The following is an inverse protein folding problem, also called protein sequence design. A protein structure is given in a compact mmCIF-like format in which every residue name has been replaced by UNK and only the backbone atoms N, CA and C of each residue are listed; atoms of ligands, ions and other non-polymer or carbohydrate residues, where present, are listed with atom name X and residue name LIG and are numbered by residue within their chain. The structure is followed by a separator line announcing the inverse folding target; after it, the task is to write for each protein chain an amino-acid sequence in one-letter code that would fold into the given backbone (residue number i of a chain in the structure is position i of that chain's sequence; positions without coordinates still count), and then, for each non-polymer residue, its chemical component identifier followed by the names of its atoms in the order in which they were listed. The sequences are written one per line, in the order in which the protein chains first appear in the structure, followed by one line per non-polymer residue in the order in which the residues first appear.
data_IF_672221248406
#
_entry.id   IF_672221248406
#
_cell.length_a   1.000
_cell.length_b   1.000
_cell.length_c   1.000
_cell.angle_alpha   90.00
_cell.angle_beta   90.00
_cell.angle_gamma   90.00
#
_symmetry.space_group_name_H-M   'P 1'
#
loop_
_entity.id
_entity.type
_entity.pdbx_description
1 polymer ?
#
# COMPACT_ATOMS: atom_id res chain seq x y z
N UNK A 1 1.30 -14.31 10.50
CA UNK A 1 -0.15 -14.19 10.48
C UNK A 1 -1.23 -15.54 9.77
N UNK A 2 -2.46 -15.70 9.99
CA UNK A 2 -3.30 -16.68 9.80
C UNK A 2 -4.46 -15.80 8.88
N UNK A 3 -4.76 -16.11 8.19
CA UNK A 3 -5.78 -15.66 7.14
C UNK A 3 -6.74 -16.46 7.20
N UNK A 4 -8.55 -16.41 7.17
CA UNK A 4 -9.88 -17.07 7.48
C UNK A 4 -9.51 -18.42 6.17
N UNK A 5 -8.88 -18.37 4.95
CA UNK A 5 -8.46 -19.94 4.69
C UNK A 5 -7.54 -20.55 5.17
N UNK A 6 -6.70 -20.07 6.17
CA UNK A 6 -5.61 -21.20 7.09
C UNK A 6 -4.52 -20.94 6.43
N UNK A 7 -4.01 -20.00 5.75
CA UNK A 7 -2.74 -19.23 4.99
C UNK A 7 -2.13 -18.69 6.00
N UNK A 8 -0.75 -19.47 6.14
CA UNK A 8 0.15 -18.49 7.14
C UNK A 8 1.54 -17.58 6.43
N UNK A 9 0.79 -15.99 7.04
CA UNK A 9 1.92 -14.93 6.78
C UNK A 9 2.68 -14.84 7.16
N UNK A 10 4.06 -14.46 6.86
CA UNK A 10 5.28 -14.03 7.62
C UNK A 10 5.75 -12.83 6.99
N UNK A 11 6.06 -11.82 7.85
CA UNK A 11 6.50 -10.32 7.39
C UNK A 11 7.69 -10.54 8.28
N UNK A 12 8.63 -9.52 7.58
CA UNK A 12 10.06 -9.36 8.00
C UNK A 12 10.18 -7.78 7.99
N UNK A 13 10.61 -7.07 8.82
CA UNK A 13 10.86 -5.75 9.11
C UNK A 13 12.31 -5.22 9.05
N UNK A 14 12.69 -3.83 9.25
CA UNK A 14 13.69 -3.49 9.46
C UNK A 14 13.71 -3.17 10.80
N UNK A 15 15.23 -2.49 11.24
CA UNK A 15 15.23 -1.85 12.53
C UNK A 15 14.26 -0.56 12.18
N UNK A 16 13.84 0.24 11.17
CA UNK A 16 13.26 1.52 11.81
C UNK A 16 11.60 1.29 11.00
N UNK A 17 11.38 0.12 10.98
CA UNK A 17 10.11 -0.22 11.20
C UNK A 17 9.19 -0.71 9.63
N UNK A 18 10.40 -0.43 8.54
CA UNK A 18 9.71 -0.91 7.40
C UNK A 18 10.03 -2.21 6.96
N UNK A 19 9.19 -2.66 6.36
CA UNK A 19 8.45 -3.88 6.07
C UNK A 19 9.40 -4.60 4.83
N UNK A 20 10.30 -5.51 4.67
CA UNK A 20 11.51 -5.70 4.05
C UNK A 20 10.43 -7.35 2.92
N UNK A 21 9.52 -7.87 3.97
CA UNK A 21 9.42 -9.25 3.19
C UNK A 21 8.65 -9.32 3.45
N UNK A 22 7.39 -10.24 2.27
CA UNK A 22 6.38 -10.50 3.19
C UNK A 22 6.55 -12.39 2.30
N UNK A 23 5.73 -13.41 3.00
CA UNK A 23 6.07 -14.53 2.21
C UNK A 23 4.80 -15.64 3.57
N UNK A 24 4.42 -16.41 1.90
CA UNK A 24 3.52 -17.50 2.40
C UNK A 24 3.96 -18.88 1.77
N UNK A 25 4.30 -19.80 2.53
CA UNK A 25 4.86 -21.22 2.41
C UNK A 25 3.62 -21.58 1.40
N UNK A 26 2.68 -22.19 2.18
CA UNK A 26 1.38 -22.45 1.30
C UNK A 26 1.34 -22.36 -0.04
N UNK A 27 1.71 -20.76 -0.40
CA UNK A 27 1.84 -20.65 -1.94
C UNK A 27 2.65 -20.61 -2.48
N UNK A 28 4.30 -21.00 -2.11
CA UNK A 28 5.03 -21.06 -2.56
C UNK A 28 5.34 -19.30 -2.96
N UNK A 29 5.31 -18.22 -2.54
CA UNK A 29 5.38 -16.63 -2.66
C UNK A 29 6.07 -16.38 -1.62
N UNK A 30 7.45 -15.09 -2.40
CA UNK A 30 7.49 -14.27 -1.14
C UNK A 30 7.30 -12.97 -1.77
N UNK A 31 7.57 -11.94 -1.67
CA UNK A 31 7.70 -10.34 -1.83
C UNK A 31 8.41 -9.84 -0.66
N UNK A 32 9.57 -9.22 -1.70
CA UNK A 32 10.71 -8.47 -0.91
C UNK A 32 10.56 -7.00 -1.50
N UNK A 33 10.63 -6.42 -0.44
CA UNK A 33 10.29 -4.57 -0.83
C UNK A 33 12.31 -3.64 -0.60
N UNK A 34 11.74 -2.73 -1.44
CA UNK A 34 12.90 -1.96 -1.43
C UNK A 34 11.97 -0.71 -1.06
N UNK A 35 12.87 0.20 -0.09
CA UNK A 35 12.43 1.57 0.21
C UNK A 35 13.05 2.74 -0.45
N UNK A 36 12.98 3.93 -0.60
CA UNK A 36 12.72 5.08 -0.82
C UNK A 36 12.86 5.99 0.12
N UNK A 37 13.60 6.39 1.06
CA UNK A 37 13.26 6.78 2.29
C UNK A 37 11.83 6.12 3.08
N UNK A 38 10.90 7.15 3.18
CA UNK A 38 9.43 6.26 3.49
C UNK A 38 8.84 5.34 2.94
N UNK A 39 8.73 5.54 1.70
CA UNK A 39 8.36 4.67 0.35
C UNK A 39 8.63 3.53 0.09
N UNK A 40 7.82 3.10 -0.50
CA UNK A 40 8.04 1.35 -0.97
C UNK A 40 8.58 1.97 -2.28
N UNK A 41 9.94 1.76 -2.64
CA UNK A 41 10.13 2.32 -4.20
C UNK A 41 10.28 0.93 -4.83
N UNK A 42 10.04 -0.15 -4.63
CA UNK A 42 10.52 -1.21 -5.33
C UNK A 42 10.00 -2.65 -4.77
N UNK A 43 9.53 -3.69 -5.72
CA UNK A 43 8.96 -4.94 -4.74
C UNK A 43 9.34 -5.94 -6.33
N UNK A 44 10.06 -6.76 -5.14
CA UNK A 44 9.73 -8.18 -5.94
C UNK A 44 9.09 -9.11 -5.48
N UNK A 45 8.18 -9.68 -6.51
CA UNK A 45 7.33 -11.22 -6.16
C UNK A 45 8.11 -12.14 -6.51
N UNK A 46 8.34 -13.17 -5.80
CA UNK A 46 8.96 -14.75 -6.50
C UNK A 46 7.55 -15.83 -6.19
N UNK A 47 7.30 -16.59 -7.12
CA UNK A 47 6.46 -17.51 -7.31
C UNK A 47 7.20 -19.04 -7.53
N UNK A 48 7.61 -20.24 -6.59
CA UNK A 48 8.13 -21.38 -6.53
C UNK A 48 9.77 -20.95 -6.82
N UNK A 49 10.66 -19.79 -6.01
CA UNK A 49 11.90 -19.24 -6.10
C UNK A 49 12.21 -18.83 -7.85
N UNK A 50 11.10 -18.53 -8.56
CA UNK A 50 11.52 -17.00 -9.61
C UNK A 50 10.65 -16.39 -9.68
N UNK A 51 11.70 -15.43 -9.82
CA UNK A 51 10.75 -13.69 -10.18
C UNK A 51 9.68 -13.98 -11.05
N UNK A 52 8.19 -13.73 -10.69
CA UNK A 52 7.09 -13.51 -11.30
C UNK A 52 6.10 -12.40 -11.90
N UNK A 53 7.21 -11.15 -10.71
CA UNK A 53 6.92 -9.98 -10.96
C UNK A 53 7.67 -9.13 -10.24
N UNK A 54 7.47 -7.91 -11.09
CA UNK A 54 8.92 -6.39 -10.34
C UNK A 54 7.49 -5.26 -10.83
N UNK A 55 7.77 -4.53 -9.65
CA UNK A 55 7.30 -3.24 -9.92
C UNK A 55 8.44 -1.93 -9.01
N UNK A 56 7.84 -1.12 -9.87
CA UNK A 56 9.00 0.23 -9.37
C UNK A 56 7.53 1.10 -9.38
N UNK A 57 7.90 1.96 -8.22
CA UNK A 57 6.89 2.99 -7.85
C UNK A 57 7.54 3.97 -7.97
N UNK A 58 7.04 5.35 -8.42
CA UNK A 58 7.83 6.59 -8.29
C UNK A 58 6.65 7.59 -7.50
N UNK A 59 6.72 8.70 -6.65
CA UNK A 59 6.22 8.99 -5.69
C UNK A 59 6.35 10.45 -5.64
N UNK A 60 6.17 11.37 -5.62
CA UNK A 60 6.24 12.53 -5.43
C UNK A 60 5.64 12.78 -3.49
N UNK A 61 6.18 13.17 -2.94
CA UNK A 61 5.74 13.13 -1.31
C UNK A 61 4.76 12.06 -1.27
N UNK A 62 3.66 11.73 -0.81
CA UNK A 62 2.74 10.60 -0.82
C UNK A 62 2.00 10.16 -2.02
N UNK A 63 2.10 10.71 -3.03
CA UNK A 63 1.34 10.78 -3.92
C UNK A 63 2.15 9.40 -5.29
N UNK A 64 1.87 8.69 -5.40
CA UNK A 64 1.92 7.68 -6.62
C UNK A 64 1.88 8.69 -7.86
N UNK A 65 3.16 9.06 -8.67
CA UNK A 65 2.92 9.29 -9.94
C UNK A 65 2.89 8.42 -10.93
N UNK A 66 3.96 7.31 -10.50
CA UNK A 66 3.98 6.76 -12.15
C UNK A 66 4.18 4.97 -11.65
N UNK A 67 3.80 3.85 -11.78
CA UNK A 67 4.30 2.71 -11.66
C UNK A 67 5.20 1.79 -13.10
N UNK A 68 5.87 1.48 -12.48
CA UNK A 68 6.28 0.51 -14.13
C UNK A 68 6.29 -1.10 -13.84
N UNK A 69 5.65 -1.50 -14.04
CA UNK A 69 5.29 -3.27 -13.90
C UNK A 69 5.77 -4.51 -15.02
N UNK A 70 6.40 -5.14 -14.45
CA UNK A 70 7.26 -6.12 -15.07
C UNK A 70 6.86 -7.32 -14.82
N UNK A 71 6.25 -8.38 -15.49
CA UNK A 71 5.61 -9.47 -15.01
C UNK A 71 5.22 -10.52 -16.23
N UNK A 72 4.95 -12.24 -15.92
CA UNK A 72 4.23 -12.88 -17.26
C UNK A 72 3.04 -12.50 -17.42
N UNK A 73 2.78 -12.09 -18.95
CA UNK A 73 1.57 -12.02 -19.84
C UNK A 73 1.17 -13.51 -20.64
N UNK A 74 0.08 -14.03 -19.72
CA UNK A 74 0.13 -15.00 -21.05
C UNK A 74 -0.98 -15.08 -21.76
N UNK A 75 -0.32 -15.42 -23.06
CA UNK A 75 -1.67 -15.45 -24.47
C UNK A 75 -2.83 -16.13 -24.41
N UNK A 76 -3.79 -15.98 -24.29
CA UNK A 76 -4.84 -16.62 -24.09
C UNK A 76 -5.15 -17.81 -25.39
N UNK A 77 -4.49 -17.81 -26.42
CA UNK A 77 -4.37 -18.33 -27.15
C UNK A 77 -3.30 -19.84 -27.84
N UNK A 78 -2.44 -19.43 -27.33
CA UNK A 78 -1.44 -20.50 -27.65
C UNK A 78 -0.52 -20.91 -26.14
N UNK A 79 -1.25 -20.41 -25.13
CA UNK A 79 -1.06 -20.60 -23.64
C UNK A 79 0.29 -20.27 -23.37
N UNK A 80 1.49 -18.97 -24.13
CA UNK A 80 2.68 -18.63 -24.33
C UNK A 80 2.87 -17.44 -23.83
N UNK A 81 3.91 -17.57 -22.36
CA UNK A 81 4.17 -16.82 -21.43
C UNK A 81 5.34 -15.67 -22.29
N UNK A 82 5.32 -14.57 -22.47
CA UNK A 82 5.79 -13.29 -22.51
C UNK A 82 6.34 -12.64 -21.29
N UNK A 83 7.34 -12.12 -21.08
CA UNK A 83 7.72 -11.42 -20.06
C UNK A 83 7.63 -9.91 -20.74
N UNK A 84 6.95 -8.88 -20.16
CA UNK A 84 6.16 -8.02 -20.55
C UNK A 84 6.11 -6.86 -19.09
N UNK A 85 6.75 -5.61 -19.63
CA UNK A 85 6.91 -4.30 -19.18
C UNK A 85 5.89 -3.36 -19.68
N UNK A 86 5.56 -2.77 -18.64
CA UNK A 86 4.85 -1.66 -18.85
C UNK A 86 4.77 -0.39 -17.92
N UNK A 87 4.61 0.83 -18.34
CA UNK A 87 4.58 2.03 -17.36
C UNK A 87 3.41 2.58 -17.11
N UNK A 88 2.53 2.98 -16.27
CA UNK A 88 1.34 3.48 -16.07
C UNK A 88 1.72 4.83 -14.96
N UNK A 89 1.17 6.13 -15.67
CA UNK A 89 0.96 7.50 -14.33
C UNK A 89 -0.59 7.25 -13.95
N UNK A 90 -0.22 7.90 -12.54
CA UNK A 90 -1.47 7.50 -11.53
C UNK A 90 -2.43 8.98 -11.67
N UNK A 91 -3.32 8.50 -11.23
CA UNK A 91 -3.94 9.54 -10.75
C UNK A 91 -4.81 9.59 -9.71
N UNK A 92 -3.90 10.04 -8.26
CA UNK A 92 -4.60 9.87 -6.91
C UNK A 92 -5.63 10.96 -6.33
N UNK A 93 -6.43 10.96 -5.65
CA UNK A 93 -6.49 11.80 -4.35
C UNK A 93 -5.83 12.54 -3.53
N UNK A 94 -6.14 13.94 -3.23
CA UNK A 94 -5.41 14.27 -2.27
C UNK A 94 -4.59 13.63 -1.21
N UNK A 95 -5.25 12.40 -0.65
CA UNK A 95 -5.19 11.82 0.50
C UNK A 95 -4.18 10.37 0.00
N UNK A 96 -3.39 10.74 -0.80
CA UNK A 96 -2.09 9.72 -1.56
C UNK A 96 -3.12 8.48 -1.96
N UNK A 97 -4.45 8.57 -2.21
CA UNK A 97 -5.48 7.50 -2.53
C UNK A 97 -5.07 7.30 -3.80
N UNK A 98 -4.76 5.97 -4.83
CA UNK A 98 -4.62 6.09 -5.98
C UNK A 98 -6.09 5.55 -6.98
N UNK A 99 -6.52 6.67 -8.05
CA UNK A 99 -7.69 6.50 -8.60
C UNK A 99 -7.94 5.79 -9.62
N UNK A 100 -6.97 5.85 -10.15
CA UNK A 100 -7.02 5.12 -11.83
C UNK A 100 -5.06 5.13 -12.16
N UNK A 101 -4.90 4.19 -13.21
CA UNK A 101 -3.99 4.06 -13.86
C UNK A 101 -3.88 4.46 -15.29
N UNK A 102 -2.96 4.61 -15.89
CA UNK A 102 -3.32 5.17 -17.19
C UNK A 102 -1.86 4.53 -18.20
N UNK A 103 -1.89 4.34 -19.55
CA UNK A 103 -0.72 4.06 -20.06
C UNK A 103 -0.16 5.44 -20.77
N UNK A 104 1.14 5.31 -21.15
CA UNK A 104 1.44 6.60 -22.38
C UNK A 104 0.85 7.06 -23.32
N UNK A 105 0.16 6.22 -23.46
CA UNK A 105 -1.15 6.45 -24.91
C UNK A 105 -2.57 7.33 -24.53
N UNK A 106 -2.57 7.35 -23.14
CA UNK A 106 -3.74 8.08 -22.28
C UNK A 106 -4.74 6.95 -21.85
N UNK A 107 -4.50 5.54 -22.37
CA UNK A 107 -5.88 5.01 -22.22
C UNK A 107 -5.55 4.28 -20.50
N UNK A 108 -7.07 4.01 -19.71
CA UNK A 108 -6.95 3.73 -18.79
C UNK A 108 -6.71 2.25 -18.38
N UNK A 109 -5.89 1.80 -17.46
CA UNK A 109 -5.28 0.28 -17.77
C UNK A 109 -5.60 -0.37 -16.27
N UNK A 110 -5.91 0.09 -15.62
CA UNK A 110 -6.74 0.21 -14.29
C UNK A 110 -7.22 1.34 -13.32
N UNK A 111 -8.03 0.75 -12.67
CA UNK A 111 -8.97 1.55 -11.90
C UNK A 111 -9.60 1.27 -10.32
N UNK A 112 -9.65 2.10 -9.46
CA UNK A 112 -9.80 1.48 -7.86
C UNK A 112 -11.48 1.24 -7.86
N UNK A 113 -11.91 0.17 -7.42
CA UNK A 113 -13.10 -0.23 -6.81
C UNK A 113 -13.89 0.70 -5.90
N UNK A 114 -15.02 0.86 -5.90
CA UNK A 114 -15.45 1.82 -5.33
C UNK A 114 -15.43 1.18 -3.58
N UNK A 115 -15.26 2.35 -2.76
CA UNK A 115 -14.91 1.86 -1.50
C UNK A 115 -15.82 3.08 -0.53
N UNK A 116 -15.73 2.45 1.04
CA UNK A 116 -15.99 3.73 1.99
C UNK A 116 -15.56 4.97 2.08
N UNK A 117 -15.68 5.74 2.59
CA UNK A 117 -14.86 6.96 3.14
C UNK A 117 -13.33 5.80 3.60
N UNK A 118 -13.58 5.12 4.63
CA UNK A 118 -12.81 4.74 5.13
C UNK A 118 -11.30 3.88 4.04
N UNK A 119 -12.14 3.45 3.69
CA UNK A 119 -11.07 2.63 2.07
C UNK A 119 -11.27 1.30 2.06
N UNK A 120 -12.50 0.71 3.10
CA UNK A 120 -13.55 -0.54 2.86
C UNK A 120 -14.66 -0.93 1.31
N UNK A 121 -13.54 -1.64 0.49
CA UNK A 121 -14.33 -2.09 -0.47
C UNK A 121 -15.96 -2.23 -0.58
N UNK A 122 -16.49 -1.63 -1.42
CA UNK A 122 -18.10 -1.91 -1.22
C UNK A 122 -18.21 -3.16 -2.11
N UNK A 123 -17.97 -3.76 -2.85
CA UNK A 123 -18.49 -4.58 -3.91
C UNK A 123 -17.43 -5.72 -3.70
N UNK A 124 -18.03 -6.85 -3.27
CA UNK A 124 -17.21 -7.83 -2.95
C UNK A 124 -17.15 -8.73 -4.83
N UNK A 125 -15.98 -9.28 -5.01
CA UNK A 125 -15.64 -9.62 -6.17
C UNK A 125 -15.43 -8.49 -7.51
N UNK A 126 -15.13 -7.45 -7.05
CA UNK A 126 -15.03 -6.60 -8.37
C UNK A 126 -13.61 -6.64 -8.59
N UNK A 127 -12.62 -7.18 -8.07
CA UNK A 127 -11.31 -7.28 -8.20
C UNK A 127 -11.04 -9.01 -8.72
N UNK A 128 -11.89 -10.11 -8.17
CA UNK A 128 -11.12 -11.10 -7.92
C UNK A 128 -11.86 -12.21 -9.49
N UNK A 129 -12.19 -11.27 -10.37
CA UNK A 129 -12.12 -11.94 -11.81
C UNK A 129 -11.11 -11.54 -12.83
N UNK A 130 -10.34 -10.39 -11.86
CA UNK A 130 -9.00 -10.26 -12.35
C UNK A 130 -8.26 -10.08 -11.57
N UNK A 131 -7.53 -10.90 -11.12
CA UNK A 131 -6.17 -10.35 -10.33
C UNK A 131 -4.88 -9.35 -11.04
N UNK A 132 -5.49 -8.42 -11.23
CA UNK A 132 -5.04 -7.42 -11.81
C UNK A 132 -3.66 -7.22 -11.39
N UNK A 133 -2.42 -7.15 -12.38
CA UNK A 133 -1.20 -7.37 -12.08
C UNK A 133 -1.04 -6.15 -11.98
N UNK A 134 -1.79 -4.91 -12.03
CA UNK A 134 -1.12 -3.59 -12.22
C UNK A 134 -2.11 -2.40 -10.90
N UNK A 135 -2.57 -3.66 -10.15
CA UNK A 135 -3.08 -2.90 -8.57
C UNK A 135 -2.02 -2.47 -7.82
N UNK A 136 -1.87 -1.11 -7.54
CA UNK A 136 -0.81 -0.40 -6.76
C UNK A 136 -0.73 -1.21 -5.63
N UNK A 137 -1.92 -1.85 -5.10
CA UNK A 137 -1.88 -2.17 -3.47
C UNK A 137 -1.66 -0.76 -2.57
N UNK A 138 -2.21 0.11 -2.66
CA UNK A 138 -1.95 1.75 -1.70
C UNK A 138 -3.59 2.09 -1.84
N UNK A 139 -3.18 2.07 -0.08
CA UNK A 139 -5.22 2.21 0.40
C UNK A 139 -4.83 4.20 0.65
N UNK A 140 -4.13 4.42 1.28
CA UNK A 140 -3.88 6.52 1.61
C UNK A 140 -2.68 6.20 1.53
N UNK A 141 -2.13 7.49 2.11
CA UNK A 141 -1.08 8.05 2.75
C UNK A 141 -0.04 7.39 3.40
N UNK A 142 0.82 6.52 2.90
CA UNK A 142 1.68 5.80 3.71
C UNK A 142 1.32 4.61 3.79
N UNK A 143 0.15 3.89 3.52
CA UNK A 143 -0.49 2.84 3.43
C UNK A 143 -0.71 1.67 2.20
N UNK A 144 -0.22 0.47 2.92
CA UNK A 144 -0.19 -0.66 1.46
C UNK A 144 -1.08 -1.83 2.03
N UNK A 145 -1.73 -1.49 1.13
CA UNK A 145 -2.80 -2.45 1.28
C UNK A 145 -2.57 -4.02 0.93
N UNK A 146 -2.99 -5.20 1.93
CA UNK A 146 -2.22 -6.54 2.18
C UNK A 146 -3.78 -7.40 2.07
N UNK A 147 -4.37 -7.84 0.68
CA UNK A 147 -5.51 -8.43 0.35
C UNK A 147 -5.58 -9.72 0.87
N UNK A 148 -4.51 -10.93 1.56
CA UNK A 148 -4.45 -11.67 2.30
C UNK A 148 -5.24 -11.16 3.88
N UNK A 149 -5.20 -9.96 4.33
CA UNK A 149 -5.60 -9.94 5.63
C UNK A 149 -7.03 -8.73 5.29
N UNK A 150 -6.95 -8.71 4.24
CA UNK A 150 -7.72 -7.47 4.64
C UNK A 150 -7.26 -5.78 5.20
N UNK A 151 -6.22 -5.93 5.24
CA UNK A 151 -5.72 -4.99 6.49
C UNK A 151 -4.81 -4.00 5.77
N UNK A 152 -4.37 -2.50 5.96
CA UNK A 152 -3.27 -1.89 5.78
C UNK A 152 -2.17 -1.59 6.47
N UNK A 153 -1.19 -2.01 6.03
CA UNK A 153 0.51 -1.91 6.31
C UNK A 153 0.26 -0.49 6.72
N UNK A 154 0.65 0.16 7.60
CA UNK A 154 1.17 1.93 7.59
C UNK A 154 2.20 1.64 8.76
N UNK A 155 3.27 1.80 8.39
CA UNK A 155 4.72 1.59 9.10
C UNK A 155 4.45 1.22 10.62
N UNK A 156 3.97 1.46 11.25
CA UNK A 156 4.28 1.21 12.70
C UNK A 156 2.89 0.93 13.60
N UNK A 157 2.13 0.74 12.52
CA UNK A 157 0.64 0.05 13.04
C UNK A 157 -0.11 -0.45 11.51
N UNK A 158 -1.06 -1.37 11.87
CA UNK A 158 -2.09 -1.95 11.18
C UNK A 158 -3.43 -1.13 10.70
N UNK A 159 -3.29 -0.63 9.54
CA UNK A 159 -4.90 -0.12 9.58
C UNK A 159 -6.00 -1.22 9.05
N UNK A 160 -7.13 -1.39 9.76
CA UNK A 160 -8.66 -2.21 9.19
C UNK A 160 -9.44 -0.83 8.78
N UNK A 161 -9.74 -0.81 7.31
CA UNK A 161 -10.96 -0.20 7.08
C UNK A 161 -12.02 -0.58 6.84
N UNK A 162 -12.58 -1.97 7.59
CA UNK A 162 -13.73 -2.27 8.23
C UNK A 162 -13.86 -1.23 9.25
N UNK A 163 -13.46 -1.38 10.39
CA UNK A 163 -13.59 -0.32 11.39
C UNK A 163 -13.27 1.01 11.60
N UNK A 164 -12.34 1.52 10.13
CA UNK A 164 -11.60 2.45 9.94
C UNK A 164 -10.81 3.35 11.20
N UNK A 165 -10.55 2.06 12.09
CA UNK A 165 -9.27 2.08 13.10
C UNK A 165 -8.00 1.30 12.70
N UNK A 166 -7.07 1.96 13.77
CA UNK A 166 -5.79 0.64 14.09
C UNK A 166 -5.97 -0.18 14.47
N UNK A 167 -5.16 -1.45 14.38
CA UNK A 167 -5.25 -2.72 15.25
C UNK A 167 -4.68 -2.29 16.49
N UNK A 168 -4.01 -1.65 16.93
CA UNK A 168 -3.29 -1.44 17.36
C UNK A 168 -3.18 0.05 18.57
N UNK A 169 -3.05 0.60 19.57
CA UNK A 169 -3.07 1.71 20.29
C UNK A 169 -1.64 2.66 19.85
N UNK A 170 -2.21 3.58 19.55
CA UNK A 170 -0.46 4.76 19.42
C UNK A 170 0.19 4.22 20.20
N UNK A 171 1.71 3.99 19.39
CA UNK A 171 2.96 3.98 19.87
C UNK A 171 3.52 5.31 21.05
N UNK A 172 3.11 6.44 20.22
CA UNK A 172 3.43 7.70 20.70
C UNK A 172 2.34 8.30 22.02
N UNK A 173 1.35 7.40 21.99
CA UNK A 173 0.08 7.89 23.18
C UNK A 173 -0.38 9.00 22.75
N UNK A 174 -0.67 9.71 23.71
CA UNK A 174 -1.66 10.98 23.45
C UNK A 174 -1.02 12.11 22.69
N UNK A 175 0.37 11.79 22.25
CA UNK A 175 1.18 13.01 21.70
C UNK A 175 0.92 12.55 20.47
N UNK A 176 0.29 11.69 19.87
CA UNK A 176 -0.57 10.80 18.07
C UNK A 176 -1.65 11.38 18.36
N UNK A 177 -2.67 11.61 19.28
CA UNK A 177 -3.57 11.92 19.41
C UNK A 177 -4.71 11.35 20.45
N UNK A 178 -6.01 12.55 21.15
CA UNK A 178 -6.72 11.82 22.17
C UNK A 178 -7.23 10.12 21.85
N UNK A 179 -7.50 9.86 20.68
CA UNK A 179 -8.34 8.69 20.65
C UNK A 179 -7.34 7.82 19.72
N UNK A 180 -6.72 6.79 20.87
CA UNK A 180 -5.43 5.78 20.14
C UNK A 180 -5.32 5.05 19.13
N UNK A 181 -6.65 4.78 19.26
CA UNK A 181 -6.92 3.92 17.75
C UNK A 181 -7.46 4.65 16.25
N UNK A 182 -7.92 5.57 16.61
CA UNK A 182 -8.23 6.40 15.17
C UNK A 182 -7.61 6.54 14.64
N UNK A 183 -7.71 6.44 13.46
CA UNK A 183 -7.25 6.90 11.87
C UNK A 183 -6.56 8.60 11.90
N UNK A 184 -7.94 9.05 11.26
CA UNK A 184 -7.51 10.34 11.29
C UNK A 184 -9.39 10.77 11.20
N UNK A 185 -9.23 12.60 11.42
CA UNK A 185 -10.64 12.77 11.65
C UNK A 185 -11.39 12.74 10.25
N UNK A 186 -10.62 13.06 9.37
CA UNK A 186 -10.99 13.01 7.61
C UNK A 186 -10.47 12.60 6.80
N UNK A 187 -10.40 11.44 6.59
CA UNK A 187 -9.92 10.67 5.49
C UNK A 187 -9.36 11.50 4.11
N UNK A 188 -10.66 12.86 3.66
CA UNK A 188 -10.43 13.34 2.72
C UNK A 188 -9.68 14.37 2.61
N UNK A 189 -9.33 14.82 3.94
CA UNK A 189 -8.19 15.80 3.69
C UNK A 189 -7.18 15.76 5.41
N UNK A 190 -6.88 14.52 5.69
CA UNK A 190 -6.39 14.05 6.65
C UNK A 190 -5.58 12.87 6.39
N UNK A 191 -4.16 12.73 7.00
CA UNK A 191 -3.22 11.72 6.63
C UNK A 191 -2.36 11.39 7.38
N UNK A 192 -2.12 10.40 7.88
CA UNK A 192 -1.36 9.44 8.72
C UNK A 192 -0.31 8.48 8.45
N UNK A 193 0.74 8.89 7.43
CA UNK A 193 1.71 8.03 6.63
C UNK A 193 2.66 7.24 7.13
N UNK A 194 2.69 7.36 8.64
CA UNK A 194 3.38 6.44 9.55
C UNK A 194 2.47 5.52 10.60
N UNK A 195 1.68 5.72 10.63
CA UNK A 195 0.44 5.56 11.72
C UNK A 195 0.99 6.07 13.18
N UNK A 196 1.01 7.28 12.99
CA UNK A 196 1.81 7.70 14.37
C UNK A 196 1.03 8.96 15.07
N UNK A 197 0.97 9.92 13.91
CA UNK A 197 0.36 10.91 14.09
C UNK A 197 -0.51 11.83 13.00
N UNK A 198 -1.55 12.37 12.92
CA UNK A 198 -2.59 12.78 12.09
C UNK A 198 -2.01 14.23 11.61
N UNK A 199 -1.95 14.39 10.24
CA UNK A 199 -1.62 15.37 9.71
C UNK A 199 -2.55 16.12 8.81
N UNK A 200 -3.10 17.23 9.28
CA UNK A 200 -4.19 17.99 8.84
C UNK A 200 -4.14 18.88 7.94
N UNK A 201 -4.74 19.21 7.04
CA UNK A 201 -5.07 20.67 6.03
C UNK A 201 -3.95 20.56 4.90
N UNK A 202 -3.65 19.18 4.25
CA UNK A 202 -2.54 18.90 2.66
C UNK A 202 -2.24 19.49 2.28
N UNK A 203 -2.52 21.04 1.95
CA UNK A 203 -2.16 21.74 1.24
C UNK A 203 -1.39 22.79 2.13
N UNK A 204 -1.24 23.22 3.13
CA UNK A 204 -0.74 24.08 4.25
C UNK A 204 0.47 23.32 5.27
N UNK A 205 0.29 21.87 5.79
CA UNK A 205 1.37 21.83 6.58
C UNK A 205 2.10 20.43 6.31
N UNK A 206 2.42 19.71 5.18
CA UNK A 206 2.74 18.67 4.64
C UNK A 206 4.10 17.87 5.76
N UNK A 207 5.01 19.37 5.50
CA UNK A 207 6.61 19.45 6.20
C UNK A 207 6.38 19.45 7.06
N UNK A 208 5.93 20.24 7.98
CA UNK A 208 6.25 20.32 9.40
C UNK A 208 5.62 19.60 10.14
N UNK A 209 4.74 19.05 10.28
CA UNK A 209 3.74 17.36 10.75
C UNK A 209 4.38 16.49 10.36
N UNK A 210 5.38 15.97 9.43
CA UNK A 210 5.94 14.76 9.00
C UNK A 210 7.43 15.26 9.74
N UNK A 211 8.29 16.20 9.82
CA UNK A 211 9.71 16.94 10.31
C UNK A 211 9.81 16.42 11.66
N UNK A 212 8.09 16.58 12.46
CA UNK A 212 8.08 16.48 13.63
C UNK A 212 8.10 15.34 14.47
N UNK A 213 7.58 14.20 13.36
CA UNK A 213 7.24 13.09 13.52
C UNK A 213 8.64 12.36 13.42
N UNK A 214 9.40 12.64 12.26
CA UNK A 214 11.04 12.41 12.00
C UNK A 214 11.60 12.88 13.18
N UNK A 215 11.63 13.83 13.83
CA UNK A 215 12.41 14.47 15.20
C UNK A 215 11.98 13.90 16.24
N UNK A 216 10.71 13.16 16.38
CA UNK A 216 10.73 12.30 17.79
C UNK A 216 11.36 11.02 17.76
N UNK A 217 11.58 10.61 16.03
CA UNK A 217 11.32 9.00 16.04
C UNK A 217 13.42 8.96 15.98
N UNK A 218 13.98 10.17 16.00
CA UNK A 218 15.25 9.92 15.99
C UNK A 218 15.76 10.40 16.90
N UNK A 219 15.05 11.06 18.21
CA UNK A 219 15.15 11.11 19.47
C UNK A 219 15.23 10.13 20.33
N UNK A 220 14.31 8.95 19.82
CA UNK A 220 14.66 7.23 20.43
C UNK A 220 15.57 6.79 20.04
#
# INVERSE_FOLDING_TARGET
MTNEWGEVWYYKYDALGRRIEKACPQRNTKTTYLWDGDQVAYQETEKHGKTESLRHCIFNGWELIAQQDSYFKTDLRNHHKTWTQTTNYAVCQPNGQPLALFNPQGKRTWRKAPSSLWGLPLLENWESKQAEPLNPNLLFAGQYFDQESGLAYNRFRYYDPQSGCYLKSDPIGLAGGETPYAYVHNPMGWIDPFGLARCGNLKKNKMGCLQGIKDYLIGI
#
